data_IF_998976682808
#
_entry.id   IF_998976682808
#
_cell.length_a   1.000
_cell.length_b   1.000
_cell.length_c   1.000
_cell.angle_alpha   90.00
_cell.angle_beta   90.00
_cell.angle_gamma   90.00
#
_symmetry.space_group_name_H-M   'P 1'
#
loop_
_entity.id
_entity.type
_entity.pdbx_description
1 polymer ?
#
# COMPACT_ATOMS: atom_id res chain seq x y z
N UNK A 1 9.88 5.29 -25.43
CA UNK A 1 9.54 6.32 -24.07
C UNK A 1 8.80 5.78 -23.69
N UNK A 2 7.26 5.94 -24.05
CA UNK A 2 5.76 5.90 -23.65
C UNK A 2 5.96 4.15 -23.75
N UNK A 3 5.68 3.47 -24.08
CA UNK A 3 5.63 2.08 -24.03
C UNK A 3 6.54 1.64 -22.64
N UNK A 4 7.04 2.20 -22.70
CA UNK A 4 8.45 1.72 -21.04
C UNK A 4 7.83 1.79 -19.72
N UNK A 5 7.18 3.24 -19.68
CA UNK A 5 6.57 3.49 -18.86
C UNK A 5 5.14 3.05 -18.48
N UNK A 6 4.18 2.91 -19.69
CA UNK A 6 2.84 1.95 -20.04
C UNK A 6 3.16 0.49 -19.12
N UNK A 7 4.33 -0.06 -19.85
CA UNK A 7 4.55 -1.26 -18.93
C UNK A 7 5.37 -1.58 -17.63
N UNK A 8 5.91 -0.61 -16.90
CA UNK A 8 5.65 -0.64 -15.55
C UNK A 8 4.28 -0.14 -14.74
N UNK A 9 3.69 1.14 -15.67
CA UNK A 9 2.32 1.08 -15.06
C UNK A 9 1.75 -0.22 -14.99
N UNK A 10 1.05 -0.71 -15.88
CA UNK A 10 0.70 -2.43 -16.10
C UNK A 10 0.93 -3.17 -15.18
N UNK A 11 2.60 -3.17 -14.63
CA UNK A 11 3.49 -3.91 -14.08
C UNK A 11 2.69 -3.82 -12.53
N UNK A 12 2.57 -2.55 -12.20
CA UNK A 12 1.84 -2.38 -11.02
C UNK A 12 0.72 -2.22 -10.25
N UNK A 13 0.06 -1.57 -11.82
CA UNK A 13 -1.74 -1.29 -11.34
C UNK A 13 -2.31 -2.25 -12.08
N UNK A 14 -1.41 -3.42 -12.74
CA UNK A 14 -1.90 -4.24 -13.44
C UNK A 14 -3.60 -3.98 -14.49
N UNK A 15 -3.99 -5.16 -14.85
CA UNK A 15 -5.60 -5.61 -15.22
C UNK A 15 -6.24 -5.23 -13.69
N UNK A 16 -7.77 -4.26 -13.83
CA UNK A 16 -8.16 -4.24 -12.57
C UNK A 16 -8.14 -5.74 -11.32
N UNK A 17 -8.56 -6.90 -12.17
CA UNK A 17 -8.22 -8.20 -11.48
C UNK A 17 -6.41 -8.32 -10.55
N UNK A 18 -5.67 -8.06 -11.40
CA UNK A 18 -3.78 -7.86 -10.33
C UNK A 18 -3.55 -7.08 -9.83
N UNK A 19 -4.67 -5.90 -9.50
CA UNK A 19 -4.36 -4.78 -9.06
C UNK A 19 -3.52 -5.09 -7.31
N UNK A 20 -2.28 -4.06 -7.16
CA UNK A 20 -1.45 -4.55 -6.24
C UNK A 20 -2.28 -4.06 -4.90
N UNK A 21 -2.43 -4.30 -4.12
CA UNK A 21 -3.69 -3.44 -2.49
C UNK A 21 -2.75 -2.97 -2.21
N UNK A 22 -1.45 -3.02 -2.06
CA UNK A 22 -0.63 -1.56 -1.52
C UNK A 22 -0.49 0.42 -1.82
N UNK A 23 -0.69 -0.08 -3.39
CA UNK A 23 -0.71 0.75 -3.80
C UNK A 23 -2.46 1.70 -4.09
N UNK A 24 -3.40 0.73 -3.62
CA UNK A 24 -4.46 1.14 -3.36
C UNK A 24 -4.73 1.69 -1.85
N UNK A 25 -4.23 1.10 -1.16
CA UNK A 25 -3.79 1.48 0.09
C UNK A 25 -3.27 3.01 0.17
N UNK A 26 -1.83 2.94 -0.48
CA UNK A 26 -1.26 4.14 -1.00
C UNK A 26 -2.59 5.26 -1.12
N UNK A 27 -3.26 5.05 -1.93
CA UNK A 27 -4.53 6.33 -2.52
C UNK A 27 -5.02 5.88 -1.25
N UNK A 28 -5.71 5.51 -0.37
CA UNK A 28 -6.70 5.87 0.83
C UNK A 28 -5.90 6.76 1.97
N UNK A 29 -4.74 6.01 1.92
CA UNK A 29 -3.72 7.12 3.29
C UNK A 29 -3.42 8.03 2.67
N UNK A 30 -3.50 8.89 1.43
CA UNK A 30 -3.92 10.14 1.05
C UNK A 30 -4.81 10.80 1.59
N UNK A 31 -4.89 11.87 2.16
CA UNK A 31 -5.90 12.95 3.15
C UNK A 31 -6.76 13.53 1.79
N UNK A 32 -6.73 13.11 0.90
CA UNK A 32 -7.60 13.66 -0.65
C UNK A 32 -8.51 12.74 -0.74
N UNK A 33 -8.20 11.85 -0.99
CA UNK A 33 -9.27 10.67 -1.47
C UNK A 33 -9.75 9.56 -0.32
N UNK A 34 -9.11 8.98 0.67
CA UNK A 34 -9.56 8.02 1.82
C UNK A 34 -10.55 7.29 0.80
N UNK A 35 -11.16 6.51 1.64
CA UNK A 35 -12.00 5.21 1.55
C UNK A 35 -12.96 5.24 0.59
N UNK A 36 -13.61 6.57 0.37
CA UNK A 36 -15.05 6.93 -0.49
C UNK A 36 -14.28 7.54 -1.51
N UNK A 37 -13.07 7.77 -1.92
CA UNK A 37 -12.82 7.75 -3.17
C UNK A 37 -12.54 6.46 -3.94
N UNK A 38 -12.22 5.19 -3.34
CA UNK A 38 -11.45 3.86 -3.81
C UNK A 38 -13.20 3.40 -3.71
N UNK A 39 -13.67 3.15 -3.14
CA UNK A 39 -15.41 3.04 -3.17
C UNK A 39 -16.06 3.34 -4.34
N UNK A 40 -16.04 4.45 -5.27
CA UNK A 40 -16.30 5.28 -6.05
C UNK A 40 -16.36 4.50 -7.43
N UNK A 41 -14.32 4.98 -7.20
CA UNK A 41 -13.49 3.93 -8.70
C UNK A 41 -14.20 2.33 -8.61
N UNK A 42 -13.93 1.80 -7.13
CA UNK A 42 -14.39 0.51 -7.57
C UNK A 42 -15.65 0.03 -8.01
N UNK A 43 -16.62 1.27 -7.75
CA UNK A 43 -17.94 0.91 -7.85
C UNK A 43 -18.23 1.36 -9.38
N UNK A 44 -17.30 1.51 -10.06
CA UNK A 44 -17.49 2.62 -11.56
C UNK A 44 -16.57 1.38 -12.49
N UNK A 45 -15.59 0.61 -11.98
CA UNK A 45 -14.69 -0.23 -12.34
C UNK A 45 -15.46 -1.56 -12.67
N UNK A 46 -15.93 -2.11 -11.76
CA UNK A 46 -16.43 -3.14 -11.32
C UNK A 46 -18.21 -3.22 -11.29
N UNK A 47 -18.45 -4.35 -11.49
CA UNK A 47 -20.02 -4.48 -11.09
C UNK A 47 -19.90 -4.88 -9.81
N UNK A 48 -21.61 -4.39 -9.45
CA UNK A 48 -21.40 -3.81 -7.59
C UNK A 48 -21.03 -4.75 -6.51
N UNK A 49 -21.16 -6.28 -7.06
CA UNK A 49 -20.71 -7.08 -6.14
C UNK A 49 -19.19 -7.43 -5.82
N UNK A 50 -18.72 -7.26 -7.27
CA UNK A 50 -16.82 -7.47 -7.13
C UNK A 50 -16.35 -5.79 -6.46
N UNK A 51 -17.10 -5.20 -7.05
CA UNK A 51 -16.60 -3.67 -6.05
C UNK A 51 -16.74 -3.65 -4.81
N UNK A 52 -17.86 -4.15 -4.30
CA UNK A 52 -17.77 -4.32 -2.36
C UNK A 52 -17.00 -5.37 -2.04
N UNK A 53 -16.63 -6.60 -2.62
CA UNK A 53 -15.67 -7.40 -2.08
C UNK A 53 -14.14 -7.22 -2.15
N UNK A 54 -13.68 -5.99 -2.91
CA UNK A 54 -12.31 -5.10 -3.27
C UNK A 54 -12.69 -4.31 -2.45
N UNK A 55 -13.39 -3.47 -1.93
CA UNK A 55 -13.47 -2.32 -1.11
C UNK A 55 -13.22 -3.03 0.53
N UNK A 56 -14.32 -4.17 0.86
CA UNK A 56 -13.91 -5.18 2.39
C UNK A 56 -12.52 -5.64 2.24
N UNK A 57 -12.18 -6.00 1.18
CA UNK A 57 -10.82 -6.27 1.40
C UNK A 57 -9.41 -5.51 1.68
N UNK A 58 -9.16 -4.02 0.38
CA UNK A 58 -9.24 -2.90 1.35
C UNK A 58 -9.07 -2.93 2.92
N UNK A 59 -10.45 -2.38 3.58
CA UNK A 59 -10.46 -2.05 4.21
C UNK A 59 -9.86 -3.31 5.35
N UNK A 60 -10.07 -4.54 5.38
CA UNK A 60 -9.45 -5.40 6.06
C UNK A 60 -7.89 -5.92 5.85
N UNK A 61 -7.44 -5.33 4.87
CA UNK A 61 -5.70 -4.91 4.72
C UNK A 61 -5.48 -3.81 5.76
N UNK A 62 -6.30 -2.50 5.63
CA UNK A 62 -5.91 -1.34 6.09
C UNK A 62 -5.65 -1.89 7.84
N UNK A 63 -6.81 -2.52 8.69
CA UNK A 63 -7.16 -2.60 9.67
C UNK A 63 -5.60 -3.27 10.06
N UNK A 64 -5.73 -4.51 9.09
CA UNK A 64 -4.18 -4.96 9.70
C UNK A 64 -3.07 -4.64 9.73
N UNK A 65 -2.51 -3.78 9.25
CA UNK A 65 -1.59 -2.53 9.02
C UNK A 65 -1.91 -1.97 10.04
N UNK A 66 -2.95 -1.53 10.53
CA UNK A 66 -3.34 -0.53 11.83
C UNK A 66 -3.06 -0.92 13.19
N UNK A 67 -3.49 -2.35 13.22
CA UNK A 67 -3.01 -3.52 14.84
C UNK A 67 -2.00 -3.67 14.46
N UNK A 68 -1.16 -3.79 13.23
CA UNK A 68 0.51 -4.14 13.60
C UNK A 68 0.67 -2.92 14.14
N UNK A 69 0.55 -1.74 13.27
CA UNK A 69 1.34 -0.52 13.99
C UNK A 69 1.02 0.04 15.45
N UNK A 70 -0.54 -0.67 15.88
CA UNK A 70 -0.48 0.12 17.08
C UNK A 70 0.27 -1.20 18.12
N UNK A 71 0.41 -2.68 17.69
CA UNK A 71 1.10 -3.37 18.61
C UNK A 71 2.85 -2.90 18.74
N UNK A 72 3.08 -2.27 17.52
CA UNK A 72 4.37 -2.06 17.83
C UNK A 72 4.96 -0.71 18.87
N UNK A 73 3.85 -0.44 18.97
CA UNK A 73 3.84 0.97 19.60
C UNK A 73 3.71 0.66 21.26
N UNK A 74 2.99 -0.37 21.76
CA UNK A 74 3.06 -1.07 22.98
C UNK A 74 4.20 -1.95 22.98
N UNK A 75 4.72 -2.74 22.40
CA UNK A 75 5.72 -3.41 22.27
C UNK A 75 6.83 -2.24 22.69
N UNK A 76 6.90 -0.90 21.86
CA UNK A 76 8.11 -0.17 21.96
C UNK A 76 8.08 0.51 23.16
N UNK A 77 6.68 0.59 24.46
CA UNK A 77 6.78 1.05 25.53
C UNK A 77 7.27 -0.16 26.89
N UNK A 78 7.00 -0.89 26.70
CA UNK A 78 7.67 -2.11 27.46
C UNK A 78 9.75 -1.75 26.82
N UNK A 79 10.49 -1.66 26.34
CA UNK A 79 11.33 -1.70 26.13
C UNK A 79 11.75 -0.36 26.45
N UNK A 80 11.81 0.33 27.32
CA UNK A 80 12.53 2.03 27.56
C UNK A 80 14.26 1.26 27.61
N UNK A 81 15.27 1.17 26.69
CA UNK A 81 15.78 0.40 26.63
C UNK A 81 16.88 0.13 25.78
N UNK A 82 16.53 0.77 24.20
CA UNK A 82 17.39 0.86 23.38
C UNK A 82 17.18 1.12 21.58
N UNK A 83 17.47 1.64 21.11
CA UNK A 83 17.88 2.53 19.67
C UNK A 83 16.71 2.23 18.58
N UNK A 84 16.30 3.71 18.31
CA UNK A 84 15.82 4.42 17.29
C UNK A 84 16.36 4.01 16.12
N UNK A 85 17.76 3.43 16.13
CA UNK A 85 18.67 3.66 15.28
C UNK A 85 18.36 2.59 13.58
N UNK A 86 17.53 1.50 14.31
CA UNK A 86 17.49 0.07 13.20
C UNK A 86 16.18 0.28 12.00
N UNK A 87 15.26 1.40 12.37
CA UNK A 87 14.43 1.87 11.46
C UNK A 87 14.98 2.68 10.21
N UNK A 88 16.02 3.31 10.51
CA UNK A 88 16.64 4.43 9.16
C UNK A 88 17.50 3.37 8.46
N UNK A 89 18.02 2.77 9.20
CA UNK A 89 18.89 1.75 7.91
C UNK A 89 18.26 0.13 7.00
N UNK A 90 16.99 0.69 7.80
CA UNK A 90 16.33 -0.41 6.62
C UNK A 90 15.46 0.09 5.83
N UNK A 91 14.80 1.35 6.21
CA UNK A 91 14.63 2.35 5.01
C UNK A 91 15.50 2.55 3.90
N UNK A 92 16.93 2.51 3.93
CA UNK A 92 17.84 2.89 3.37
C UNK A 92 18.59 1.95 2.34
N UNK A 93 18.41 0.71 3.16
CA UNK A 93 18.33 -0.67 2.45
C UNK A 93 17.58 -0.94 1.49
N UNK A 94 16.04 -0.85 1.96
CA UNK A 94 14.66 -0.64 0.95
C UNK A 94 15.16 -0.28 -0.13
N UNK A 95 15.11 1.37 -0.49
CA UNK A 95 14.95 2.36 -1.11
C UNK A 95 15.96 2.40 -2.04
N UNK A 96 17.72 1.69 -1.68
CA UNK A 96 18.56 1.31 -2.48
C UNK A 96 18.01 0.12 -3.35
N UNK A 97 17.44 -1.09 -2.73
CA UNK A 97 16.99 -1.94 -3.48
C UNK A 97 16.24 -1.86 -4.60
N UNK A 98 15.18 -0.79 -4.36
CA UNK A 98 13.89 -0.72 -5.35
C UNK A 98 14.38 -0.11 -6.05
N UNK A 99 15.48 1.15 -6.38
CA UNK A 99 15.66 2.14 -6.89
C UNK A 99 16.49 1.08 -8.18
N UNK A 100 17.73 -0.25 -7.66
CA UNK A 100 17.83 -1.10 -8.84
C UNK A 100 17.05 -1.90 -9.06
N UNK A 101 15.86 -2.15 -8.38
CA UNK A 101 14.95 -2.97 -9.72
C UNK A 101 14.18 -2.07 -10.46
N UNK A 102 14.39 -0.80 -10.42
CA UNK A 102 13.56 -0.08 -11.78
C UNK A 102 15.07 0.61 -12.98
N UNK A 103 16.09 0.18 -12.68
CA UNK A 103 16.57 0.42 -14.21
C UNK A 103 16.87 -0.30 -14.52
N UNK A 104 16.06 -1.79 -14.52
CA UNK A 104 16.36 -3.07 -15.55
C UNK A 104 14.63 -3.24 -16.10
#
# INVERSE_FOLDING_TARGET
MAERMNSKFDKYWGMFENLNMLLVIAVVLDPRYKMKYVNFILGKSYDFLSGRLKSDLVVGVLNHLYDRYDSLLEASNDDIGGDTSTMSEAGDAWQSQWEKHLEE
#
